data_IF_769708327891
#
_entry.id   IF_769708327891
#
_cell.length_a   1.000
_cell.length_b   1.000
_cell.length_c   1.000
_cell.angle_alpha   90.00
_cell.angle_beta   90.00
_cell.angle_gamma   90.00
#
_symmetry.space_group_name_H-M   'P 1'
#
loop_
_entity.id
_entity.type
_entity.pdbx_description
1 polymer ?
#
# COMPACT_ATOMS: atom_id res chain seq x y z
N UNK A 1 15.40 16.13 14.80
CA UNK A 1 15.34 15.28 15.80
C UNK A 1 14.26 14.13 15.21
N UNK A 2 14.95 12.77 15.23
CA UNK A 2 13.98 11.78 14.73
C UNK A 2 13.13 11.55 15.59
N UNK A 3 11.79 11.11 15.29
CA UNK A 3 10.40 10.56 15.54
C UNK A 3 10.42 9.87 16.49
N UNK A 4 10.84 9.07 16.10
CA UNK A 4 11.49 7.48 16.76
C UNK A 4 12.72 7.00 16.43
N UNK A 5 13.47 5.92 17.27
CA UNK A 5 14.62 5.10 16.84
C UNK A 5 14.09 3.57 15.88
N UNK A 6 15.30 3.46 14.96
CA UNK A 6 15.45 2.43 14.09
C UNK A 6 15.10 1.23 14.74
N UNK A 7 15.71 1.00 16.05
CA UNK A 7 15.26 -0.28 16.53
C UNK A 7 13.65 -0.63 17.11
N UNK A 8 13.17 0.49 17.10
CA UNK A 8 11.55 0.41 17.32
C UNK A 8 11.08 -0.36 16.49
N UNK A 9 11.16 0.18 14.99
CA UNK A 9 10.71 -0.31 13.57
C UNK A 9 11.09 -1.36 13.73
N UNK A 10 12.58 -1.69 13.38
CA UNK A 10 12.73 -3.36 12.97
C UNK A 10 12.08 -4.33 13.97
N UNK A 11 12.00 -4.28 15.23
CA UNK A 11 11.49 -4.84 16.06
C UNK A 11 9.65 -4.74 15.86
N UNK A 12 8.90 -3.77 15.35
CA UNK A 12 7.66 -3.79 14.85
C UNK A 12 7.57 -4.50 13.46
N UNK A 13 8.13 -4.55 12.96
CA UNK A 13 8.41 -5.19 11.29
C UNK A 13 9.11 -6.76 11.51
N UNK A 14 9.03 -6.92 12.40
CA UNK A 14 9.67 -8.43 12.67
C UNK A 14 8.42 -9.11 13.27
N UNK A 15 7.72 -8.31 14.71
CA UNK A 15 6.48 -9.18 14.95
C UNK A 15 5.89 -9.09 14.34
N UNK A 16 5.24 -7.70 13.14
CA UNK A 16 3.63 -8.43 12.60
C UNK A 16 4.38 -9.28 11.48
N UNK A 17 3.15 -10.08 11.57
CA UNK A 17 3.29 -11.14 10.18
C UNK A 17 2.27 -10.22 9.30
N UNK A 18 2.77 -10.28 7.79
CA UNK A 18 2.48 -10.10 6.68
C UNK A 18 1.07 -10.25 6.53
N UNK A 19 0.40 -9.16 6.78
CA UNK A 19 -1.57 -9.59 6.60
C UNK A 19 -1.43 -9.70 4.88
N UNK A 20 -1.26 -10.50 4.50
CA UNK A 20 -1.88 -10.54 3.45
C UNK A 20 -3.26 -10.18 3.02
N UNK A 21 -3.76 -9.33 2.76
CA UNK A 21 -5.82 -9.56 2.28
C UNK A 21 -6.13 -10.98 2.06
N UNK A 22 -6.70 -11.51 3.59
CA UNK A 22 -7.18 -12.75 3.55
C UNK A 22 -7.28 -13.59 2.31
N UNK A 23 -6.12 -14.14 1.48
CA UNK A 23 -7.08 -14.75 0.29
C UNK A 23 -8.01 -15.81 1.10
N UNK A 24 -9.12 -15.05 0.43
CA UNK A 24 -10.69 -16.16 0.34
C UNK A 24 -11.53 -16.23 -0.56
N UNK A 25 -10.91 -17.30 -1.60
CA UNK A 25 -11.82 -18.07 -1.85
C UNK A 25 -11.31 -17.16 -3.61
N UNK A 26 -11.37 -18.94 -4.04
CA UNK A 26 -11.55 -19.02 -5.49
C UNK A 26 -11.65 -17.96 -6.85
N UNK A 27 -10.75 -18.39 -7.95
CA UNK A 27 -10.59 -17.85 -8.76
C UNK A 27 -11.56 -16.90 -9.54
N UNK A 28 -12.69 -18.06 -9.65
CA UNK A 28 -14.03 -17.86 -9.96
C UNK A 28 -14.69 -16.23 -9.46
N UNK A 29 -14.69 -16.05 -8.46
CA UNK A 29 -15.14 -14.94 -7.40
C UNK A 29 -14.38 -13.89 -7.77
N UNK A 30 -12.79 -13.87 -7.62
CA UNK A 30 -12.12 -12.84 -8.42
C UNK A 30 -12.50 -12.06 -9.58
N UNK A 31 -12.84 -13.19 -11.03
CA UNK A 31 -13.46 -11.97 -12.28
C UNK A 31 -14.81 -11.81 -11.59
N UNK A 32 -15.95 -12.03 -10.95
CA UNK A 32 -16.90 -12.13 -10.80
C UNK A 32 -17.28 -10.62 -9.98
N UNK A 33 -16.23 -10.77 -9.41
CA UNK A 33 -15.89 -9.39 -8.48
C UNK A 33 -15.29 -7.84 -9.65
N UNK A 34 -14.75 -8.16 -10.48
CA UNK A 34 -14.14 -7.56 -11.26
C UNK A 34 -15.21 -6.85 -12.15
N UNK A 35 -16.36 -7.70 -11.95
CA UNK A 35 -17.44 -6.77 -13.27
C UNK A 35 -18.42 -6.05 -12.39
N UNK A 36 -18.55 -6.54 -11.13
CA UNK A 36 -19.24 -5.93 -10.02
C UNK A 36 -19.38 -3.87 -9.54
N UNK A 37 -17.88 -3.75 -9.86
CA UNK A 37 -17.74 -2.51 -9.57
C UNK A 37 -17.32 -1.93 -8.33
N UNK A 38 -18.13 -1.35 -7.74
CA UNK A 38 -18.53 -0.32 -6.62
C UNK A 38 -18.56 -1.45 -5.57
N UNK A 39 -18.74 -2.64 -5.41
CA UNK A 39 -18.78 -3.61 -4.54
C UNK A 39 -17.34 -3.93 -3.96
N UNK A 40 -16.76 -4.68 -5.37
CA UNK A 40 -15.24 -4.93 -4.72
C UNK A 40 -14.49 -3.81 -3.87
N UNK A 41 -14.61 -2.20 -4.48
CA UNK A 41 -13.98 -0.93 -4.04
C UNK A 41 -14.26 -1.00 -2.67
N UNK A 42 -15.78 -0.81 -2.40
CA UNK A 42 -15.82 -1.10 -0.77
C UNK A 42 -15.71 -1.90 -0.18
N UNK A 43 -15.81 -3.37 -0.82
CA UNK A 43 -14.76 -4.69 0.28
C UNK A 43 -13.53 -4.59 0.57
N UNK A 44 -12.74 -3.66 -0.39
CA UNK A 44 -11.00 -3.83 0.12
C UNK A 44 -10.93 -2.46 0.85
N UNK A 45 -11.94 -1.09 0.72
CA UNK A 45 -11.96 0.09 1.68
C UNK A 45 -12.30 -0.74 3.06
N UNK A 46 -13.34 -1.12 3.56
CA UNK A 46 -13.39 -2.17 4.72
C UNK A 46 -12.11 -2.30 4.94
N UNK A 47 -11.68 -3.57 4.14
CA UNK A 47 -10.70 -4.66 4.57
C UNK A 47 -9.15 -4.35 4.78
N UNK A 48 -8.83 -3.12 4.48
CA UNK A 48 -7.62 -2.36 4.77
C UNK A 48 -7.45 -0.99 4.79
N UNK A 49 -8.35 0.04 4.95
CA UNK A 49 -8.61 1.11 5.76
C UNK A 49 -9.22 0.96 6.68
N UNK A 50 -8.58 0.60 8.42
CA UNK A 50 -8.89 -0.12 9.33
C UNK A 50 -9.58 1.20 10.31
N UNK A 51 -8.81 2.62 10.24
CA UNK A 51 -9.32 3.99 10.88
C UNK A 51 -10.23 4.92 10.44
N UNK A 52 -11.49 5.75 11.55
CA UNK A 52 -11.85 6.95 10.90
C UNK A 52 -10.92 7.55 10.22
N UNK A 53 -9.38 8.02 10.84
CA UNK A 53 -8.96 9.04 9.69
C UNK A 53 -8.78 8.40 8.92
N UNK A 54 -8.78 6.89 8.11
CA UNK A 54 -8.01 6.84 6.94
C UNK A 54 -9.99 6.98 6.08
N UNK A 55 -10.72 6.83 6.35
CA UNK A 55 -12.31 6.78 5.93
C UNK A 55 -11.78 8.23 5.87
N UNK A 56 -11.70 9.42 6.09
CA UNK A 56 -11.84 10.93 5.62
C UNK A 56 -10.47 10.84 4.54
N UNK A 57 -10.05 10.41 4.41
CA UNK A 57 -8.48 10.47 3.39
C UNK A 57 -8.84 9.85 2.34
N UNK A 58 -9.39 8.26 2.96
CA UNK A 58 -9.84 7.66 1.05
C UNK A 58 -11.07 7.74 0.53
N UNK A 59 -11.64 7.90 1.31
CA UNK A 59 -13.55 8.82 1.25
C UNK A 59 -13.94 9.74 1.04
N UNK A 60 -13.31 10.53 1.40
CA UNK A 60 -13.69 12.03 1.11
C UNK A 60 -12.73 12.58 0.59
N UNK A 61 -11.40 12.89 0.93
CA UNK A 61 -10.40 13.39 0.37
C UNK A 61 -9.70 12.73 -0.75
N UNK A 62 -9.15 11.98 -0.79
CA UNK A 62 -8.77 11.15 -2.11
C UNK A 62 -9.73 11.03 -3.18
N UNK A 63 -10.96 10.88 -2.67
CA UNK A 63 -12.06 10.45 -3.75
C UNK A 63 -12.70 11.52 -4.60
N UNK A 64 -12.45 13.04 -3.70
CA UNK A 64 -13.13 14.03 -4.31
C UNK A 64 -11.79 14.48 -5.06
N UNK A 65 -10.52 14.52 -4.58
CA UNK A 65 -9.62 15.46 -5.30
C UNK A 65 -8.33 14.61 -6.24
N UNK A 66 -8.57 13.33 -5.98
CA UNK A 66 -7.41 12.64 -6.31
C UNK A 66 -7.48 12.30 -8.26
N UNK A 67 -6.72 12.53 -9.20
CA UNK A 67 -7.58 12.51 -10.58
C UNK A 67 -7.48 10.67 -10.96
N UNK A 68 -8.92 10.29 -11.28
CA UNK A 68 -9.53 9.09 -11.41
C UNK A 68 -8.58 8.68 -13.12
N UNK A 69 -7.77 8.78 -12.97
CA UNK A 69 -6.85 8.46 -14.72
C UNK A 69 -6.07 7.57 -13.99
N UNK A 70 -6.13 6.46 -14.81
CA UNK A 70 -5.38 5.19 -14.39
C UNK A 70 -3.70 5.47 -15.20
N UNK A 71 -2.79 4.58 -14.54
CA UNK A 71 -1.47 5.09 -14.91
C UNK A 71 -0.46 6.22 -15.02
N UNK A 72 -1.14 6.69 -13.59
CA UNK A 72 -0.55 7.70 -12.93
C UNK A 72 0.13 7.30 -11.91
N UNK A 73 1.44 8.00 -12.20
CA UNK A 73 2.89 7.80 -10.62
C UNK A 73 2.31 7.90 -9.16
N UNK A 74 2.55 7.31 -8.17
CA UNK A 74 2.41 8.07 -7.29
C UNK A 74 3.89 7.12 -6.51
N UNK A 75 3.89 8.04 -5.34
CA UNK A 75 5.02 7.91 -4.43
C UNK A 75 4.57 8.09 -2.77
N UNK A 76 4.84 7.12 -1.92
CA UNK A 76 5.24 6.93 -0.98
C UNK A 76 6.82 6.81 -0.03
N UNK A 77 6.93 8.13 1.15
CA UNK A 77 7.51 7.94 1.71
C UNK A 77 7.41 7.52 3.29
N UNK A 78 8.25 6.11 4.06
CA UNK A 78 8.22 5.73 4.67
C UNK A 78 6.65 4.72 4.06
N UNK A 79 7.30 3.90 2.80
CA UNK A 79 5.95 3.35 2.69
C UNK A 79 5.48 2.02 3.40
N UNK A 80 6.71 1.17 4.40
CA UNK A 80 5.88 -0.07 4.22
C UNK A 80 4.78 -0.07 5.47
N UNK A 81 4.17 -0.60 5.32
CA UNK A 81 4.65 -1.96 4.55
C UNK A 81 3.63 -2.05 3.33
N UNK A 82 3.38 -1.21 3.19
CA UNK A 82 2.71 -1.15 1.17
C UNK A 82 1.54 -1.03 0.94
N UNK A 83 0.65 -1.45 2.24
CA UNK A 83 -0.91 -1.20 1.95
C UNK A 83 -1.35 -0.32 1.22
N UNK A 84 -0.96 0.93 1.83
CA UNK A 84 -1.77 2.45 0.86
C UNK A 84 -1.26 2.19 -0.42
N UNK A 85 -0.13 2.27 -0.92
CA UNK A 85 0.37 1.86 -2.11
C UNK A 85 -0.59 0.74 -3.05
N UNK A 86 -0.52 -0.07 -2.43
CA UNK A 86 -1.51 -1.21 -3.24
C UNK A 86 -2.69 -0.53 -3.32
N UNK A 87 -3.44 -0.18 -2.52
CA UNK A 87 -4.77 0.52 -2.69
C UNK A 87 -5.27 1.53 -3.28
N UNK A 88 -3.73 2.47 -3.50
CA UNK A 88 -3.95 2.79 -4.41
C UNK A 88 -4.01 2.40 -5.90
N UNK A 89 -3.00 1.75 -5.68
CA UNK A 89 -3.05 0.54 -7.19
C UNK A 89 -4.63 0.37 -7.55
N UNK A 90 -5.42 -0.65 -6.66
CA UNK A 90 -6.67 -1.17 -7.04
C UNK A 90 -7.67 -0.52 -7.13
N UNK A 91 -7.60 0.93 -6.52
CA UNK A 91 -9.11 1.46 -5.97
C UNK A 91 -8.70 2.65 -7.45
N UNK A 92 -7.53 3.62 -7.85
CA UNK A 92 -6.84 4.24 -8.80
C UNK A 92 -6.25 3.65 -10.02
N UNK A 93 -6.02 2.78 -9.77
CA UNK A 93 -4.75 2.03 -11.05
C UNK A 93 -4.11 2.55 -10.98
N UNK A 94 -3.23 3.18 -10.31
CA UNK A 94 -1.88 4.01 -10.24
C UNK A 94 -0.80 3.53 -9.85
N UNK A 95 0.05 3.62 -10.18
CA UNK A 95 1.68 3.29 -10.52
C UNK A 95 2.17 3.25 -8.90
N UNK A 96 2.45 2.26 -8.71
CA UNK A 96 3.08 2.68 -7.11
C UNK A 96 4.82 2.35 -6.89
N UNK A 97 4.59 3.77 -6.21
CA UNK A 97 6.35 3.40 -6.33
C UNK A 97 6.23 4.00 -4.47
N UNK A 98 7.99 3.43 -3.67
CA UNK A 98 7.93 3.26 -2.48
C UNK A 98 8.98 3.79 -1.62
N UNK A 99 9.46 4.40 -0.79
CA UNK A 99 10.38 4.75 -0.47
C UNK A 99 10.45 4.13 1.02
N UNK A 100 11.32 3.71 1.64
CA UNK A 100 11.34 2.84 2.22
C UNK A 100 13.35 2.95 3.28
N UNK A 101 13.08 3.16 4.41
CA UNK A 101 14.61 3.12 4.90
C UNK A 101 14.76 2.83 5.44
N UNK A 102 13.89 1.07 5.77
CA UNK A 102 14.16 -0.19 6.49
C UNK A 102 14.34 -1.37 5.60
N UNK A 103 15.68 -1.71 5.43
CA UNK A 103 15.23 -3.11 5.13
C UNK A 103 14.60 -4.27 4.99
N UNK A 104 14.05 -4.11 6.47
CA UNK A 104 12.85 -5.32 6.68
C UNK A 104 11.81 -4.96 5.80
N UNK A 105 11.29 -3.71 6.69
CA UNK A 105 10.43 -2.71 5.54
C UNK A 105 10.28 -2.90 4.25
N UNK A 106 11.40 -2.47 3.37
CA UNK A 106 11.91 -2.88 1.94
C UNK A 106 11.43 -4.46 1.29
N UNK A 107 11.53 -5.26 2.27
CA UNK A 107 11.28 -6.80 1.94
C UNK A 107 9.50 -6.72 2.37
N UNK A 108 9.17 -6.50 3.69
CA UNK A 108 7.77 -6.40 3.76
C UNK A 108 6.92 -5.49 2.41
N UNK A 109 7.09 -5.04 2.19
CA UNK A 109 6.82 -3.96 0.63
C UNK A 109 6.46 -4.88 -0.29
N UNK A 110 8.40 -5.16 -0.88
CA UNK A 110 8.39 -5.80 -1.64
C UNK A 110 7.36 -7.20 -2.12
N UNK A 111 7.33 -8.18 -0.83
CA UNK A 111 6.50 -9.13 -0.88
C UNK A 111 4.67 -8.71 -1.47
N UNK A 112 4.59 -7.80 -0.44
CA UNK A 112 3.44 -7.04 -1.22
C UNK A 112 3.05 -6.93 -2.25
N UNK A 113 4.05 -6.50 -2.69
CA UNK A 113 4.13 -5.71 -4.16
C UNK A 113 3.76 -6.76 -5.07
N UNK A 114 5.08 -7.85 -4.72
CA UNK A 114 5.24 -9.26 -5.84
C UNK A 114 3.68 -9.73 -5.69
N UNK A 115 3.14 -10.34 -4.68
CA UNK A 115 1.88 -10.77 -4.75
C UNK A 115 0.58 -10.63 -5.08
N UNK A 116 1.34 -8.98 -5.57
CA UNK A 116 -0.47 -8.36 -6.14
C UNK A 116 0.18 -8.28 -7.42
N UNK A 117 1.13 -8.67 -8.25
CA UNK A 117 1.53 -8.20 -9.55
C UNK A 117 1.64 -6.97 -9.43
N UNK A 118 2.46 -6.04 -8.82
CA UNK A 118 3.41 -5.27 -8.62
C UNK A 118 4.52 -5.09 -8.78
N UNK A 119 5.69 -4.26 -9.67
CA UNK A 119 7.36 -4.67 -9.66
C UNK A 119 7.59 -3.76 -8.30
N UNK A 120 8.25 -5.61 -7.29
CA UNK A 120 9.15 -5.08 -6.88
C UNK A 120 10.01 -3.77 -6.28
N UNK A 121 10.91 -3.45 -7.47
CA UNK A 121 11.84 -2.63 -7.83
C UNK A 121 11.25 -1.60 -7.60
N UNK A 122 10.44 -1.18 -7.82
CA UNK A 122 9.58 0.35 -7.62
C UNK A 122 9.39 0.65 -5.87
N UNK A 123 9.91 -0.56 -5.08
CA UNK A 123 10.45 -0.20 -3.26
C UNK A 123 12.12 0.04 -3.57
N UNK A 124 11.98 1.11 -3.21
CA UNK A 124 13.85 1.92 -3.35
C UNK A 124 14.34 2.23 -1.73
N UNK A 125 15.13 1.35 -1.42
CA UNK A 125 15.77 1.48 0.02
C UNK A 125 16.66 2.59 0.48
N UNK A 126 16.02 3.62 0.63
CA UNK A 126 16.55 5.24 1.14
C UNK A 126 16.16 5.90 2.30
N UNK A 127 16.96 6.68 3.13
CA UNK A 127 16.90 7.74 3.47
C UNK A 127 15.69 8.88 2.95
N UNK A 128 15.01 9.58 2.69
CA UNK A 128 13.98 10.57 1.93
C UNK A 128 14.79 11.44 2.24
N UNK A 129 15.50 11.83 3.47
CA UNK A 129 16.08 13.38 3.53
C UNK A 129 17.99 12.85 3.38
N UNK A 130 18.18 11.88 3.14
CA UNK A 130 19.77 12.03 2.76
C UNK A 130 19.88 13.06 1.38
N UNK A 131 20.66 13.76 1.40
CA UNK A 131 21.43 14.19 0.83
C UNK A 131 21.57 13.89 -0.88
N UNK A 132 21.31 12.56 -0.79
CA UNK A 132 21.75 11.60 -1.69
C UNK A 132 20.71 10.75 -2.52
N UNK A 133 20.02 11.17 -1.80
CA UNK A 133 18.59 10.64 -2.58
C UNK A 133 18.22 11.55 -3.63
#
# INVERSE_FOLDING_TARGET
MRLTDKVFWEAYYKEKPVISPRQSGNKLNFFLKKVLGNGFINYWRKNVVHNHEEHVLWDVIYDKYLPKTKGLKVLEVGSAPGYNLLALNKIFGYVPYGVEYLQTGVEMNRRIFLSNNIDPDNVICSDFFDDKF
#
